data_IF_109393509731
#
_entry.id   IF_109393509731
#
_cell.length_a   1.000
_cell.length_b   1.000
_cell.length_c   1.000
_cell.angle_alpha   90.00
_cell.angle_beta   90.00
_cell.angle_gamma   90.00
#
_symmetry.space_group_name_H-M   'P 1'
#
loop_
_entity.id
_entity.type
_entity.pdbx_description
1 polymer ?
#
# COMPACT_ATOMS: atom_id res chain seq x y z
N UNK A 1 47.59 -31.95 42.24
CA UNK A 1 46.53 -31.10 42.52
C UNK A 1 46.02 -31.30 40.94
N UNK A 2 44.80 -31.47 41.06
CA UNK A 2 43.76 -31.24 40.05
C UNK A 2 43.89 -30.83 38.70
N UNK A 3 43.87 -32.25 37.84
CA UNK A 3 43.45 -32.16 36.31
C UNK A 3 42.44 -31.44 36.30
N UNK A 4 41.79 -30.31 35.83
CA UNK A 4 40.94 -29.96 34.97
C UNK A 4 40.51 -30.44 33.38
N UNK A 5 39.42 -31.19 33.71
CA UNK A 5 38.46 -31.75 32.57
C UNK A 5 37.80 -30.66 31.92
N UNK A 6 38.01 -30.53 31.12
CA UNK A 6 36.79 -29.15 29.92
C UNK A 6 36.15 -30.19 29.95
N UNK A 7 34.86 -29.64 30.23
CA UNK A 7 33.59 -30.92 29.82
C UNK A 7 32.87 -30.07 29.22
N UNK A 8 33.08 -29.89 27.44
CA UNK A 8 32.04 -29.32 26.51
C UNK A 8 30.49 -30.12 26.13
N UNK A 9 29.59 -29.31 27.33
CA UNK A 9 28.31 -29.57 27.02
C UNK A 9 28.20 -29.28 25.37
N UNK A 10 27.91 -30.49 24.44
CA UNK A 10 27.48 -30.74 23.51
C UNK A 10 25.46 -29.92 23.40
N UNK A 11 25.34 -29.02 22.89
CA UNK A 11 23.82 -28.93 22.43
C UNK A 11 23.58 -29.45 21.50
N UNK A 12 22.65 -30.55 21.50
CA UNK A 12 22.20 -31.29 20.34
C UNK A 12 20.91 -30.40 19.76
N UNK A 13 21.12 -29.57 19.09
CA UNK A 13 19.51 -28.72 18.64
C UNK A 13 19.32 -30.08 17.78
N UNK A 14 17.88 -30.38 18.57
CA UNK A 14 16.93 -31.11 17.57
C UNK A 14 16.26 -30.57 16.72
N UNK A 15 16.74 -29.99 15.66
CA UNK A 15 16.11 -29.61 14.04
C UNK A 15 14.89 -30.60 14.05
N UNK A 16 13.58 -30.04 14.26
CA UNK A 16 12.63 -30.30 14.12
C UNK A 16 12.03 -30.37 12.19
N UNK A 17 12.42 -31.35 11.94
CA UNK A 17 12.16 -31.65 10.40
C UNK A 17 10.98 -32.94 10.42
N UNK A 18 10.03 -32.41 9.50
CA UNK A 18 8.29 -33.41 9.10
C UNK A 18 7.13 -32.58 10.25
N UNK A 19 6.44 -32.39 9.74
CA UNK A 19 5.52 -32.59 8.39
C UNK A 19 4.47 -32.22 7.86
N UNK A 20 4.05 -32.04 6.58
CA UNK A 20 3.03 -32.02 6.05
C UNK A 20 2.47 -30.50 5.91
N UNK A 21 2.01 -29.38 4.89
CA UNK A 21 1.33 -29.01 4.51
C UNK A 21 -0.46 -29.90 4.87
N UNK A 22 -0.53 -30.09 5.98
CA UNK A 22 -2.31 -30.55 5.94
C UNK A 22 -3.06 -29.36 5.18
N UNK A 23 -3.51 -30.02 3.89
CA UNK A 23 -4.44 -30.11 3.17
C UNK A 23 -5.68 -29.80 3.81
N UNK A 24 -5.70 -29.19 5.18
CA UNK A 24 -7.20 -28.68 5.04
C UNK A 24 -8.16 -28.52 4.67
N UNK A 25 -9.02 -29.73 4.52
CA UNK A 25 -10.07 -29.83 3.53
C UNK A 25 -10.69 -28.53 3.79
N UNK A 26 -11.35 -27.91 2.65
CA UNK A 26 -12.53 -27.13 2.56
C UNK A 26 -13.88 -27.77 2.17
N UNK A 27 -14.12 -27.36 3.45
CA UNK A 27 -15.61 -27.96 3.42
C UNK A 27 -16.12 -26.73 4.38
N UNK A 28 -17.75 -26.46 3.63
CA UNK A 28 -18.64 -25.88 4.14
C UNK A 28 -19.10 -24.58 4.58
N UNK A 29 -18.92 -23.44 3.61
CA UNK A 29 -20.22 -23.05 3.21
C UNK A 29 -21.17 -22.60 4.30
N UNK A 30 -20.36 -21.05 4.87
CA UNK A 30 -21.73 -20.67 5.47
C UNK A 30 -21.39 -19.11 5.65
N UNK A 31 -21.68 -18.35 4.49
CA UNK A 31 -21.95 -16.40 4.41
C UNK A 31 -21.08 -15.92 5.91
N UNK A 32 -19.41 -15.71 5.46
CA UNK A 32 -18.82 -14.52 6.14
C UNK A 32 -19.60 -13.64 5.30
N UNK A 33 -20.13 -12.68 5.77
CA UNK A 33 -20.37 -11.61 5.64
C UNK A 33 -19.27 -10.43 5.93
N UNK A 34 -17.98 -10.64 5.26
CA UNK A 34 -17.46 -9.88 5.59
C UNK A 34 -18.09 -8.77 5.66
N UNK A 35 -17.94 -8.04 6.22
CA UNK A 35 -18.77 -6.54 6.64
C UNK A 35 -17.45 -5.58 5.99
N UNK A 36 -18.12 -5.43 4.57
CA UNK A 36 -17.21 -4.46 3.92
C UNK A 36 -17.90 -3.33 4.67
N UNK A 37 -16.82 -2.38 5.47
CA UNK A 37 -17.34 -1.02 5.81
C UNK A 37 -17.80 -0.57 4.86
N UNK A 38 -18.85 0.06 4.34
CA UNK A 38 -20.09 0.73 3.49
C UNK A 38 -19.59 2.34 3.89
N UNK A 39 -18.30 2.31 3.96
CA UNK A 39 -17.50 3.50 3.14
C UNK A 39 -18.32 4.07 2.07
N UNK A 40 -19.18 5.00 2.45
CA UNK A 40 -20.15 5.89 1.19
C UNK A 40 -18.45 6.59 0.69
N UNK A 41 -18.09 5.93 -0.49
CA UNK A 41 -17.08 6.52 -1.63
C UNK A 41 -17.37 7.59 -2.41
N UNK A 42 -17.25 9.00 -1.57
CA UNK A 42 -17.78 9.80 -2.49
C UNK A 42 -16.98 10.57 -3.14
N UNK A 43 -17.72 10.72 -4.35
CA UNK A 43 -16.79 11.53 -5.89
C UNK A 43 -16.79 12.43 -5.50
N UNK A 44 -15.49 13.24 -5.78
CA UNK A 44 -15.28 14.62 -5.60
C UNK A 44 -14.06 15.05 -6.73
N UNK A 45 -14.31 16.22 -6.64
CA UNK A 45 -13.19 16.94 -8.03
C UNK A 45 -12.13 18.05 -6.87
N UNK A 46 -11.10 17.52 -7.27
CA UNK A 46 -10.29 18.11 -6.18
C UNK A 46 -8.62 18.94 -7.23
N UNK A 47 -8.43 19.97 -7.18
CA UNK A 47 -7.16 20.39 -7.55
C UNK A 47 -5.94 20.77 -6.68
N UNK A 48 -5.14 20.57 -6.83
CA UNK A 48 -3.76 20.36 -6.07
C UNK A 48 -2.32 19.81 -6.62
N UNK A 49 -1.34 19.30 -6.20
CA UNK A 49 -0.53 18.80 -6.90
C UNK A 49 -0.30 17.78 -6.48
N UNK A 50 0.27 16.83 -7.58
CA UNK A 50 0.65 15.60 -7.64
C UNK A 50 2.52 15.38 -7.34
N UNK A 51 2.50 14.37 -6.60
CA UNK A 51 4.47 14.06 -6.47
C UNK A 51 4.14 12.42 -6.50
N UNK A 52 5.38 12.18 -7.08
CA UNK A 52 5.86 10.60 -7.21
C UNK A 52 7.17 10.75 -7.24
N UNK A 53 7.83 9.43 -6.09
CA UNK A 53 9.06 9.39 -5.95
C UNK A 53 8.81 7.66 -5.81
N UNK A 54 10.20 7.01 -5.32
CA UNK A 54 10.11 5.38 -4.78
C UNK A 54 9.44 5.65 -3.82
N UNK A 55 9.10 6.33 -3.16
CA UNK A 55 8.37 6.37 -1.87
C UNK A 55 7.49 7.04 -1.30
N UNK A 56 6.88 8.27 -2.57
CA UNK A 56 6.23 8.89 -2.58
C UNK A 56 5.04 8.80 -3.41
N UNK A 57 3.44 8.76 -3.05
CA UNK A 57 2.79 8.53 -4.34
C UNK A 57 1.31 9.43 -3.77
N UNK A 58 1.75 10.54 -4.33
CA UNK A 58 0.59 11.24 -3.00
C UNK A 58 0.08 12.75 -3.74
N UNK A 59 -1.24 12.77 -3.83
CA UNK A 59 -1.60 13.96 -4.31
C UNK A 59 -1.76 15.21 -2.74
N UNK A 60 -1.29 16.81 -3.36
CA UNK A 60 -2.06 17.24 -2.25
C UNK A 60 -2.87 18.35 -2.46
N UNK A 61 -3.91 18.82 -2.15
CA UNK A 61 -5.17 19.34 -2.09
C UNK A 61 -5.88 20.04 -0.67
N UNK A 62 -5.72 21.73 -0.47
CA UNK A 62 -6.43 22.06 0.42
C UNK A 62 -6.03 21.85 1.97
N UNK A 63 -4.30 21.20 1.94
CA UNK A 63 -3.45 20.99 2.62
C UNK A 63 -3.92 19.62 3.33
N UNK A 64 -4.47 18.93 2.76
CA UNK A 64 -4.80 16.99 2.79
C UNK A 64 -3.73 16.33 2.14
N UNK A 65 -3.41 15.61 2.32
CA UNK A 65 -2.48 14.54 1.93
C UNK A 65 -3.09 13.35 1.70
N UNK A 66 -3.31 12.92 -0.09
CA UNK A 66 -3.98 11.63 -0.61
C UNK A 66 -2.70 10.51 -0.81
N UNK A 67 -3.16 9.46 -0.57
CA UNK A 67 -2.76 8.51 -1.09
C UNK A 67 -2.97 8.65 -2.57
N UNK A 68 -2.30 8.56 -3.55
CA UNK A 68 -3.02 8.24 -5.24
C UNK A 68 -2.84 6.61 -5.54
N UNK A 69 -4.19 6.09 -5.81
CA UNK A 69 -4.47 5.10 -6.74
C UNK A 69 -4.85 5.67 -7.92
N UNK A 70 -3.99 5.77 -8.63
CA UNK A 70 -4.44 5.80 -10.71
C UNK A 70 -4.25 4.37 -11.26
N UNK A 71 -5.27 3.84 -11.26
CA UNK A 71 -5.17 2.50 -12.05
C UNK A 71 -4.81 2.47 -13.88
N UNK A 72 -5.40 3.58 -13.99
CA UNK A 72 -5.66 4.11 -15.71
C UNK A 72 -4.48 4.67 -16.14
N UNK A 73 -3.53 4.93 -15.09
CA UNK A 73 -1.79 5.60 -15.42
C UNK A 73 -2.15 7.16 -15.99
N UNK A 74 -3.26 8.17 -15.55
CA UNK A 74 -3.95 9.05 -15.76
C UNK A 74 -2.87 10.27 -15.96
N UNK A 75 -2.02 10.28 -14.49
CA UNK A 75 -1.13 11.13 -13.88
C UNK A 75 -0.12 10.93 -14.54
N UNK A 76 0.52 9.68 -14.90
CA UNK A 76 1.88 9.21 -15.84
C UNK A 76 1.29 9.48 -17.20
N UNK A 77 0.47 9.47 -17.86
CA UNK A 77 0.07 9.87 -19.05
C UNK A 77 0.15 11.41 -18.80
N UNK A 78 -0.60 12.08 -18.24
CA UNK A 78 -0.31 13.34 -18.36
C UNK A 78 0.89 13.97 -18.08
N UNK A 79 1.72 13.53 -17.45
CA UNK A 79 2.89 13.77 -17.10
C UNK A 79 3.75 13.79 -18.22
N UNK A 80 3.44 13.16 -19.40
CA UNK A 80 4.69 12.67 -20.26
C UNK A 80 4.39 14.56 -21.44
N UNK A 81 2.83 14.75 -21.33
CA UNK A 81 2.20 15.87 -22.30
C UNK A 81 3.43 17.64 -21.73
N UNK A 82 3.32 17.17 -20.22
CA UNK A 82 3.77 18.28 -19.38
C UNK A 82 5.65 18.04 -19.67
N UNK A 83 6.27 17.23 -20.02
CA UNK A 83 7.59 16.88 -20.65
C UNK A 83 8.34 16.21 -19.39
N UNK A 84 7.33 16.07 -18.36
CA UNK A 84 8.28 15.63 -17.51
C UNK A 84 8.92 14.15 -17.04
N UNK A 85 10.15 13.89 -17.90
CA UNK A 85 10.68 12.41 -18.41
C UNK A 85 11.17 11.80 -17.10
N UNK A 86 11.47 10.40 -17.24
CA UNK A 86 11.53 9.73 -16.14
C UNK A 86 11.11 9.53 -15.18
N UNK A 87 11.17 8.69 -13.64
CA UNK A 87 9.81 8.35 -12.76
C UNK A 87 9.61 8.91 -11.76
N UNK A 88 10.25 10.08 -11.42
CA UNK A 88 9.85 11.30 -10.44
C UNK A 88 8.77 12.19 -11.28
N UNK A 89 8.07 12.54 -10.42
CA UNK A 89 6.70 12.94 -11.01
C UNK A 89 6.57 14.30 -9.94
N UNK A 90 6.48 15.78 -10.30
CA UNK A 90 5.85 16.43 -9.61
C UNK A 90 4.99 18.04 -10.45
N UNK A 91 3.83 17.86 -10.01
CA UNK A 91 3.05 18.75 -10.74
C UNK A 91 1.34 18.90 -10.55
N UNK A 92 1.08 20.54 -11.10
CA UNK A 92 -0.27 20.70 -10.63
C UNK A 92 -1.52 19.91 -11.37
N UNK A 93 -2.20 19.76 -10.90
CA UNK A 93 -3.28 19.35 -11.49
C UNK A 93 -4.81 19.24 -10.96
N UNK A 94 -6.05 18.85 -11.77
CA UNK A 94 -7.09 18.77 -11.50
C UNK A 94 -7.53 17.36 -11.75
N UNK A 95 -8.03 16.34 -10.71
CA UNK A 95 -8.76 15.16 -10.74
C UNK A 95 -10.12 15.19 -10.26
N UNK A 96 -10.69 13.81 -10.74
CA UNK A 96 -12.17 13.77 -10.06
C UNK A 96 -11.63 12.23 -9.72
N UNK A 97 -12.37 11.77 -8.70
CA UNK A 97 -12.41 10.47 -7.97
C UNK A 97 -12.88 9.74 -6.83
N UNK A 98 -13.05 8.84 -6.26
CA UNK A 98 -13.58 8.43 -5.28
C UNK A 98 -12.84 8.76 -3.75
N UNK A 99 -13.13 9.52 -2.68
CA UNK A 99 -12.13 9.47 -1.74
C UNK A 99 -12.59 7.82 -0.87
N UNK A 100 -11.60 7.22 -0.01
CA UNK A 100 -11.76 6.57 1.04
C UNK A 100 -10.75 6.42 2.45
N UNK A 101 -11.46 5.81 3.15
CA UNK A 101 -11.15 5.84 4.58
C UNK A 101 -10.10 5.23 4.42
N UNK A 102 -9.68 4.55 3.62
CA UNK A 102 -8.53 3.10 3.53
C UNK A 102 -7.43 3.68 2.78
N UNK A 103 -6.58 4.56 3.58
CA UNK A 103 -5.23 5.24 2.95
C UNK A 103 -4.64 3.77 3.24
N UNK A 104 -3.20 3.65 2.43
CA UNK A 104 -2.03 2.53 2.19
C UNK A 104 -1.31 3.33 3.22
N UNK A 105 -0.14 2.16 3.27
CA UNK A 105 1.31 2.91 4.39
C UNK A 105 1.97 3.31 3.13
N UNK A 106 2.73 4.37 3.04
CA UNK A 106 3.31 5.04 2.86
C UNK A 106 5.19 4.65 3.43
N UNK A 107 5.89 5.58 2.93
CA UNK A 107 6.87 5.69 3.97
C UNK A 107 7.10 6.75 5.16
N UNK A 108 5.89 7.72 4.98
CA UNK A 108 5.81 8.81 6.39
C UNK A 108 4.91 7.89 6.73
N UNK A 109 4.35 6.70 7.20
CA UNK A 109 3.12 6.47 7.83
C UNK A 109 2.28 5.68 7.17
N UNK A 110 1.01 5.84 7.78
CA UNK A 110 -0.34 5.32 6.87
C UNK A 110 -0.88 6.29 6.63
N UNK A 111 -1.58 6.64 5.29
CA UNK A 111 -2.09 7.71 4.65
C UNK A 111 -3.07 7.63 5.90
N UNK A 112 -4.08 8.80 6.05
CA UNK A 112 -5.57 8.68 6.47
C UNK A 112 -6.86 8.61 5.23
N UNK A 113 -6.32 9.01 4.25
CA UNK A 113 -7.19 9.38 3.04
C UNK A 113 -6.00 8.66 1.87
N UNK A 114 -7.31 7.93 1.08
CA UNK A 114 -7.02 7.44 -0.64
C UNK A 114 -7.73 8.46 -1.40
N UNK A 115 -7.40 8.48 -2.50
CA UNK A 115 -7.76 8.90 -3.92
C UNK A 115 -7.67 8.43 -5.02
N UNK A 116 -8.57 7.35 -5.52
CA UNK A 116 -8.97 7.12 -6.53
C UNK A 116 -9.07 7.61 -7.72
N UNK A 117 -8.47 7.77 -8.70
CA UNK A 117 -8.43 8.86 -9.60
C UNK A 117 -9.15 8.11 -11.11
N UNK A 118 -10.63 8.54 -11.25
CA UNK A 118 -11.16 8.29 -12.53
C UNK A 118 -10.78 9.19 -13.84
N UNK A 119 -10.74 10.45 -13.67
CA UNK A 119 -10.43 11.06 -14.83
C UNK A 119 -9.54 12.10 -14.28
N UNK A 120 -8.97 13.05 -14.97
CA UNK A 120 -8.54 14.49 -15.04
C UNK A 120 -9.56 15.30 -15.50
N UNK A 121 -9.49 16.82 -14.89
CA UNK A 121 -10.66 17.53 -15.64
C UNK A 121 -10.67 17.99 -16.68
N UNK A 122 -11.49 18.54 -17.09
CA UNK A 122 -11.08 19.04 -18.87
C UNK A 122 -11.05 20.42 -18.70
#
# INVERSE_FOLDING_TARGET
MIKGKLIILAFASTIFMSTGCDETQASNNKNVNVFAPTSVEKEVQLRGSFKRSFEIHEFVSDNIIYYVSDPKQLLIKDSKSLNQKGYYKYFETCVIGNISSIGQYGPLGKYQNQITIREICA
#
